data_IF_887287474958
#
_entry.id   IF_887287474958
#
_cell.length_a   1.000
_cell.length_b   1.000
_cell.length_c   1.000
_cell.angle_alpha   90.00
_cell.angle_beta   90.00
_cell.angle_gamma   90.00
#
_symmetry.space_group_name_H-M   'P 1'
#
loop_
_entity.id
_entity.type
_entity.pdbx_description
1 polymer ?
#
# COMPACT_ATOMS: atom_id res chain seq x y z
N UNK A 1 0.98 -0.70 4.47
CA UNK A 1 2.80 -1.04 3.94
C UNK A 1 2.52 -1.33 2.82
N UNK A 2 3.46 -0.42 2.30
CA UNK A 2 4.19 -0.72 1.43
C UNK A 2 4.90 -1.71 0.89
N UNK A 3 5.07 -2.58 -0.48
CA UNK A 3 6.15 -3.52 -0.08
C UNK A 3 7.17 -3.12 -1.83
N UNK A 4 8.02 -3.52 -1.80
CA UNK A 4 9.41 -3.72 -2.85
C UNK A 4 9.63 -4.54 -3.36
N UNK A 5 10.02 -4.75 -4.76
CA UNK A 5 10.97 -5.92 -4.62
C UNK A 5 11.35 -5.81 -6.34
N UNK A 6 12.23 -6.27 -6.80
CA UNK A 6 12.88 -6.48 -7.94
C UNK A 6 12.02 -7.89 -9.05
N UNK A 7 11.49 -7.10 -9.87
CA UNK A 7 10.91 -7.66 -10.99
C UNK A 7 11.32 -8.22 -12.46
N UNK A 8 11.36 -8.75 -13.60
CA UNK A 8 12.18 -9.35 -14.58
C UNK A 8 11.43 -7.84 -15.29
N UNK A 9 12.52 -7.80 -16.38
CA UNK A 9 12.42 -6.30 -17.12
C UNK A 9 11.75 -6.54 -18.37
N UNK A 10 11.35 -8.13 -18.75
CA UNK A 10 10.81 -8.67 -19.77
C UNK A 10 9.73 -8.80 -19.26
N UNK A 11 9.02 -8.66 -18.39
CA UNK A 11 7.60 -9.34 -17.94
C UNK A 11 7.42 -10.67 -18.47
N UNK A 12 6.51 -11.06 -18.78
CA UNK A 12 6.04 -12.60 -18.90
C UNK A 12 6.71 -13.47 -20.01
N UNK A 13 7.90 -12.60 -20.40
CA UNK A 13 8.89 -13.36 -21.75
C UNK A 13 9.75 -14.23 -20.62
N UNK A 14 10.19 -13.99 -19.65
CA UNK A 14 11.26 -13.99 -19.11
C UNK A 14 11.59 -14.13 -17.58
N UNK A 15 11.34 -15.02 -16.28
CA UNK A 15 11.82 -15.19 -15.00
C UNK A 15 13.60 -14.24 -14.67
N UNK A 16 13.89 -13.76 -15.48
CA UNK A 16 15.53 -13.51 -14.96
C UNK A 16 15.41 -12.13 -14.35
N UNK A 17 15.63 -11.51 -13.41
CA UNK A 17 15.59 -10.69 -12.56
C UNK A 17 16.24 -9.34 -13.47
N UNK A 18 17.11 -9.67 -14.32
CA UNK A 18 17.67 -8.69 -14.84
C UNK A 18 17.93 -8.93 -16.14
N UNK A 19 18.35 -7.99 -17.21
CA UNK A 19 18.85 -8.13 -19.01
C UNK A 19 19.96 -7.03 -19.07
N UNK A 20 21.09 -7.98 -19.92
CA UNK A 20 22.25 -7.68 -20.29
C UNK A 20 22.03 -7.70 -21.67
N UNK A 21 22.73 -6.65 -22.41
CA UNK A 21 23.26 -6.25 -23.44
C UNK A 21 24.57 -5.47 -23.73
N UNK A 22 24.95 -5.85 -24.67
CA UNK A 22 26.48 -4.80 -25.05
C UNK A 22 27.03 -4.28 -23.96
N UNK A 23 26.80 -5.28 -22.92
CA UNK A 23 27.75 -4.91 -21.38
C UNK A 23 27.06 -3.67 -20.26
N UNK A 24 25.67 -3.93 -20.92
CA UNK A 24 25.13 -3.10 -19.83
C UNK A 24 24.02 -3.57 -19.35
N UNK A 25 23.43 -3.70 -18.50
CA UNK A 25 22.47 -4.32 -17.51
C UNK A 25 21.56 -3.17 -16.97
N UNK A 26 19.73 -3.60 -17.44
CA UNK A 26 18.57 -3.89 -17.23
C UNK A 26 18.32 -4.10 -15.32
N UNK A 27 18.14 -3.41 -14.73
CA UNK A 27 17.31 -3.28 -13.74
C UNK A 27 15.60 -3.12 -13.39
N UNK A 28 15.05 -3.76 -13.04
CA UNK A 28 13.24 -3.04 -12.44
C UNK A 28 13.29 -3.38 -11.43
N UNK A 29 12.57 -2.14 -10.53
CA UNK A 29 12.37 -2.52 -9.28
C UNK A 29 10.87 -2.31 -9.40
N UNK A 30 9.61 -2.97 -8.84
CA UNK A 30 8.32 -2.37 -8.67
C UNK A 30 8.13 -1.97 -7.21
N UNK A 31 7.26 -1.12 -6.81
CA UNK A 31 6.94 -1.13 -5.43
C UNK A 31 5.29 -0.86 -5.78
N UNK A 32 4.48 -1.61 -4.66
CA UNK A 32 2.94 -1.85 -4.58
C UNK A 32 2.65 -1.37 -3.09
N UNK A 33 1.59 0.17 -3.24
CA UNK A 33 1.12 0.24 -2.92
C UNK A 33 -0.27 0.34 -2.27
N UNK A 34 -1.23 0.07 -0.77
CA UNK A 34 -2.11 0.42 -0.56
C UNK A 34 -2.19 1.40 -1.10
N UNK A 35 -3.84 1.83 -2.18
CA UNK A 35 -4.66 3.62 -2.12
C UNK A 35 -5.52 3.26 -0.96
N UNK A 36 -5.36 4.20 0.37
CA UNK A 36 -5.32 4.55 1.30
C UNK A 36 -5.61 5.97 1.80
N UNK A 37 -6.55 6.65 0.62
CA UNK A 37 -6.71 8.20 1.14
C UNK A 37 -7.28 8.54 2.95
N UNK A 38 -6.39 9.88 3.34
CA UNK A 38 -6.65 10.00 4.41
C UNK A 38 -7.76 10.44 4.55
N UNK A 39 -8.82 11.25 3.42
CA UNK A 39 -10.71 11.58 3.93
C UNK A 39 -11.07 10.14 3.92
N UNK A 40 -10.92 8.92 3.60
CA UNK A 40 -12.04 7.33 3.99
C UNK A 40 -11.37 7.03 5.04
N UNK A 41 -10.31 7.42 5.62
CA UNK A 41 -9.68 6.62 6.91
C UNK A 41 -10.66 7.20 8.04
N UNK A 42 -10.43 9.15 7.91
CA UNK A 42 -10.84 9.89 8.97
C UNK A 42 -12.11 9.63 8.66
N UNK A 43 -13.29 9.33 7.47
CA UNK A 43 -14.24 9.04 7.78
C UNK A 43 -14.81 8.02 8.19
N UNK A 44 -14.31 6.75 7.63
CA UNK A 44 -14.78 5.24 8.15
C UNK A 44 -14.51 5.61 10.47
N UNK A 45 -13.51 6.27 10.52
CA UNK A 45 -12.90 6.55 12.01
C UNK A 45 -13.94 7.43 12.85
N UNK A 46 -14.43 8.54 11.94
CA UNK A 46 -15.53 8.93 12.66
C UNK A 46 -16.88 8.41 12.75
N UNK A 47 -17.33 7.32 11.96
CA UNK A 47 -18.43 6.73 11.71
C UNK A 47 -18.54 5.64 12.97
N UNK A 48 -17.28 5.17 13.22
CA UNK A 48 -17.14 4.07 14.08
C UNK A 48 -16.92 4.94 15.51
N UNK A 49 -16.64 6.11 15.72
CA UNK A 49 -16.49 6.81 16.88
C UNK A 49 -17.75 7.20 17.19
N UNK A 50 -18.55 7.71 16.26
CA UNK A 50 -20.29 8.12 16.23
C UNK A 50 -21.29 6.78 17.09
N UNK A 51 -21.04 5.68 16.46
CA UNK A 51 -21.62 4.55 16.79
C UNK A 51 -21.27 4.04 18.14
N UNK A 52 -19.86 3.92 18.77
CA UNK A 52 -19.54 3.57 20.14
C UNK A 52 -19.56 4.59 20.79
N UNK A 53 -19.68 6.15 20.82
CA UNK A 53 -20.44 6.84 21.96
C UNK A 53 -21.90 6.69 22.11
N UNK A 54 -22.76 6.66 20.70
CA UNK A 54 -23.89 6.51 21.12
C UNK A 54 -24.51 5.39 21.99
N UNK A 55 -23.73 4.09 21.84
CA UNK A 55 -24.13 2.89 22.75
C UNK A 55 -23.36 2.86 23.83
N UNK A 56 -22.51 4.16 24.27
CA UNK A 56 -22.04 4.11 25.60
C UNK A 56 -22.41 5.20 26.19
N UNK A 57 -22.91 6.09 25.36
CA UNK A 57 -23.88 6.96 26.61
C UNK A 57 -22.66 8.26 26.81
N UNK A 58 -21.53 7.97 26.24
CA UNK A 58 -20.26 8.73 26.82
C UNK A 58 -19.28 9.26 25.61
N UNK A 59 -18.41 10.47 25.59
CA UNK A 59 -17.71 10.28 24.61
C UNK A 59 -16.37 9.78 24.61
N UNK A 60 -15.78 9.07 23.87
CA UNK A 60 -14.63 8.06 23.68
C UNK A 60 -13.12 9.23 24.31
N UNK A 61 -12.40 8.65 24.67
CA UNK A 61 -11.19 9.38 24.95
C UNK A 61 -10.18 8.80 24.00
N UNK A 62 -9.41 9.84 23.48
CA UNK A 62 -8.06 9.40 22.75
C UNK A 62 -7.31 8.71 23.37
N UNK A 63 -6.91 7.38 23.04
CA UNK A 63 -5.85 6.73 23.91
C UNK A 63 -4.58 6.68 22.63
#
# INVERSE_FOLDING_TARGET
MAKTGWVSPLGQRSDCLHHTVNNQVLLVIRREEKILPSPVIAEELRQRVARLESDQGRRLKKN
#
